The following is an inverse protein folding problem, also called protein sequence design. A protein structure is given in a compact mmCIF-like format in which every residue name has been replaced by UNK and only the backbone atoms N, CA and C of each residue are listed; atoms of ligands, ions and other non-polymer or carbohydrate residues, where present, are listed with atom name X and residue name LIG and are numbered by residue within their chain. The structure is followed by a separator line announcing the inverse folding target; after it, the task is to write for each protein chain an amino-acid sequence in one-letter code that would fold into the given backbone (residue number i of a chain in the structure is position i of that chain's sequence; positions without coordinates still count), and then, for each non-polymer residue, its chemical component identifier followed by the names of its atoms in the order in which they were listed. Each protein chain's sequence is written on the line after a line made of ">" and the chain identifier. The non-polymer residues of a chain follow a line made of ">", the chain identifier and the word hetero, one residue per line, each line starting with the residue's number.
data_IF_075769406100
#
_entry.id   IF_075769406100
#
_cell.length_a   1.000
_cell.length_b   1.000
_cell.length_c   1.000
_cell.angle_alpha   90.00
_cell.angle_beta   90.00
_cell.angle_gamma   90.00
#
_symmetry.space_group_name_H-M   'P 1'
#
loop_
_entity.id
_entity.type
_entity.pdbx_description
1 polymer ?
#
# COMPACT_ATOMS: atom_id res chain seq x y z
N UNK A 1 0.53 3.60 -15.51
CA UNK A 1 -0.93 3.31 -16.21
C UNK A 1 -1.61 4.92 -16.04
N UNK A 2 -2.47 4.64 -16.93
CA UNK A 2 -3.46 5.96 -17.33
C UNK A 2 -4.52 6.33 -16.06
N UNK A 3 -4.60 7.46 -16.18
CA UNK A 3 -6.22 7.99 -15.23
C UNK A 3 -7.10 7.47 -15.80
N UNK A 4 -7.50 6.84 -16.70
CA UNK A 4 -8.49 6.08 -16.81
C UNK A 4 -8.21 4.91 -16.63
N UNK A 5 -7.25 3.98 -16.27
CA UNK A 5 -6.99 3.20 -16.19
C UNK A 5 -7.42 2.65 -14.03
N UNK A 6 -6.75 4.01 -13.58
CA UNK A 6 -7.15 4.05 -12.28
C UNK A 6 -8.30 3.48 -12.01
N UNK A 7 -9.57 4.94 -12.81
CA UNK A 7 -10.94 5.17 -12.70
C UNK A 7 -11.50 3.97 -13.17
N UNK A 8 -11.06 2.75 -13.50
CA UNK A 8 -11.51 1.67 -13.65
C UNK A 8 -11.62 0.97 -12.78
N UNK A 9 -10.38 0.91 -11.98
CA UNK A 9 -10.04 0.22 -10.73
C UNK A 9 -10.95 1.03 -9.54
N UNK A 10 -11.54 1.75 -9.05
CA UNK A 10 -12.03 2.22 -8.42
C UNK A 10 -14.25 1.81 -9.03
N UNK A 11 -14.11 2.23 -9.86
CA UNK A 11 -15.64 1.46 -10.75
C UNK A 11 -15.72 -0.16 -10.50
N UNK A 12 -14.24 -0.82 -10.89
CA UNK A 12 -14.64 -2.33 -10.26
C UNK A 12 -14.93 -2.38 -8.37
N UNK A 13 -14.41 -1.54 -8.02
CA UNK A 13 -14.68 -1.54 -6.48
C UNK A 13 -15.66 -0.81 -5.92
N UNK A 14 -16.37 -0.28 -6.42
CA UNK A 14 -17.87 0.15 -6.64
C UNK A 14 -18.96 -0.69 -6.85
N UNK A 15 -18.39 -1.44 -7.62
CA UNK A 15 -19.46 -2.27 -8.67
C UNK A 15 -19.58 -3.60 -7.40
N UNK A 16 -18.29 -3.61 -6.39
CA UNK A 16 -18.29 -5.10 -6.02
C UNK A 16 -18.61 -4.58 -4.25
N UNK A 17 -18.83 -3.42 -3.90
CA UNK A 17 -19.20 -2.52 -2.44
C UNK A 17 -20.55 -3.18 -2.10
N UNK A 18 -20.91 -3.39 -0.91
CA UNK A 18 -21.72 -3.74 -0.52
C UNK A 18 -23.34 -2.96 -0.96
N UNK A 19 -24.46 -3.28 -1.15
CA UNK A 19 -25.10 -2.93 -2.52
C UNK A 19 -25.03 -2.07 -3.36
N UNK A 20 -23.63 -2.23 -4.39
CA UNK A 20 -22.82 -1.30 -5.27
C UNK A 20 -23.17 -0.01 -5.59
N UNK A 21 -23.04 0.67 -6.26
CA UNK A 21 -22.76 1.76 -6.71
C UNK A 21 -23.87 3.03 -6.41
N UNK A 22 -25.52 1.96 -6.39
CA UNK A 22 -26.48 2.75 -5.85
C UNK A 22 -26.30 3.03 -4.37
N UNK A 23 -26.41 2.03 -3.44
CA UNK A 23 -26.02 2.32 -2.11
C UNK A 23 -25.14 3.85 -2.18
N UNK A 24 -23.58 3.72 -2.39
CA UNK A 24 -23.19 4.51 -2.60
C UNK A 24 -23.03 6.28 -2.82
N UNK A 25 -23.80 5.92 -3.87
CA UNK A 25 -24.48 7.38 -4.49
C UNK A 25 -25.11 7.61 -3.24
N UNK A 26 -26.38 7.03 -2.64
CA UNK A 26 -27.21 7.37 -1.19
C UNK A 26 -26.29 7.88 -0.43
N UNK A 27 -25.27 7.19 -0.04
CA UNK A 27 -24.16 7.62 1.33
C UNK A 27 -23.89 8.85 0.88
N UNK A 28 -23.19 9.27 -0.07
CA UNK A 28 -23.05 10.44 -0.65
C UNK A 28 -24.04 11.49 -0.44
N UNK A 29 -25.15 11.41 -0.67
CA UNK A 29 -26.63 12.03 -0.88
C UNK A 29 -26.39 12.45 -2.47
N UNK A 30 -26.46 11.50 -3.29
CA UNK A 30 -26.27 12.22 -4.77
C UNK A 30 -27.25 11.12 -5.23
N UNK A 31 -28.02 11.30 -6.73
CA UNK A 31 -28.71 10.82 -7.52
C UNK A 31 -28.00 9.46 -7.92
N UNK A 32 -28.00 8.42 -7.89
CA UNK A 32 -27.59 6.99 -7.87
C UNK A 32 -27.46 7.15 -9.55
N UNK A 33 -28.52 7.60 -10.53
CA UNK A 33 -27.95 7.64 -12.40
C UNK A 33 -27.15 8.94 -12.48
N UNK A 34 -27.22 10.09 -11.80
CA UNK A 34 -26.37 10.92 -12.58
C UNK A 34 -24.50 10.40 -11.73
N UNK A 35 -24.93 9.87 -10.61
CA UNK A 35 -23.79 9.51 -10.00
C UNK A 35 -22.74 8.28 -10.72
N UNK A 36 -23.98 7.06 -10.79
CA UNK A 36 -23.26 6.14 -11.85
C UNK A 36 -22.88 6.34 -13.14
N UNK A 37 -22.84 7.72 -13.69
CA UNK A 37 -22.13 8.21 -14.91
C UNK A 37 -21.56 9.18 -14.65
N UNK A 38 -20.95 9.57 -13.68
CA UNK A 38 -19.66 10.17 -13.00
C UNK A 38 -18.66 9.08 -12.83
N UNK A 39 -19.27 8.13 -12.32
CA UNK A 39 -18.31 6.87 -12.32
C UNK A 39 -17.47 6.04 -13.41
N UNK A 40 -18.52 6.28 -14.27
CA UNK A 40 -18.40 5.56 -16.00
C UNK A 40 -17.50 6.01 -16.62
N UNK A 41 -16.50 5.26 -16.71
CA UNK A 41 -15.06 5.77 -17.59
C UNK A 41 -15.13 6.23 -18.81
N UNK A 42 -16.31 5.58 -19.25
CA UNK A 42 -16.83 5.93 -20.82
C UNK A 42 -17.76 6.87 -21.13
N UNK A 43 -18.43 7.30 -19.85
CA UNK A 43 -19.26 8.30 -19.91
C UNK A 43 -18.31 9.57 -20.18
N UNK A 44 -18.32 10.30 -21.13
CA UNK A 44 -17.87 11.52 -21.26
C UNK A 44 -18.29 12.96 -20.58
N UNK A 45 -20.09 12.86 -20.07
CA UNK A 45 -20.52 13.85 -19.52
C UNK A 45 -20.72 13.74 -17.77
N UNK A 46 -20.35 14.17 -17.23
CA UNK A 46 -20.48 14.60 -15.56
C UNK A 46 -19.29 13.84 -15.61
N UNK A 47 -18.60 14.49 -14.55
CA UNK A 47 -16.71 13.55 -14.16
C UNK A 47 -17.26 13.40 -12.98
N UNK A 48 -16.55 12.93 -12.06
CA UNK A 48 -16.14 12.47 -10.65
C UNK A 48 -15.44 13.57 -10.24
N UNK A 49 -15.95 14.42 -8.92
CA UNK A 49 -14.92 15.45 -8.46
C UNK A 49 -14.19 14.57 -7.61
N UNK A 50 -12.58 15.32 -7.36
CA UNK A 50 -11.77 15.24 -6.22
C UNK A 50 -12.16 14.33 -5.76
N UNK A 51 -13.18 15.38 -4.65
CA UNK A 51 -13.98 14.79 -3.31
C UNK A 51 -14.71 13.22 -3.44
N UNK A 52 -15.22 13.52 -4.44
CA UNK A 52 -15.93 12.20 -4.35
C UNK A 52 -15.47 10.82 -4.89
N UNK A 53 -13.89 11.73 -5.57
CA UNK A 53 -13.10 9.61 -5.55
C UNK A 53 -12.38 9.15 -4.42
N UNK A 54 -12.23 10.56 -3.66
CA UNK A 54 -11.53 10.68 -2.70
C UNK A 54 -12.43 9.92 -1.55
N UNK A 55 -13.45 10.49 -1.24
CA UNK A 55 -14.73 9.64 -0.98
C UNK A 55 -15.07 8.16 -1.10
N UNK A 56 -15.22 8.28 -1.95
CA UNK A 56 -15.28 6.03 -2.88
C UNK A 56 -13.80 5.44 -2.40
N UNK A 57 -12.89 5.82 -2.31
CA UNK A 57 -11.80 5.12 -2.15
C UNK A 57 -11.75 4.40 -0.69
N UNK A 58 -12.25 5.49 0.25
CA UNK A 58 -12.52 5.96 1.36
C UNK A 58 -13.20 4.85 2.02
N UNK A 59 -15.12 4.60 1.38
CA UNK A 59 -15.59 3.65 1.30
C UNK A 59 -15.65 2.48 1.03
N UNK A 60 -14.91 1.91 -0.57
CA UNK A 60 -14.34 0.96 -0.68
C UNK A 60 -13.17 0.31 -0.24
N UNK A 61 -12.50 1.20 0.56
CA UNK A 61 -11.53 0.78 1.03
C UNK A 61 -10.16 -0.20 -0.10
N UNK A 62 -10.66 0.85 -1.41
CA UNK A 62 -10.20 0.54 -2.35
C UNK A 62 -8.21 1.04 -2.56
N UNK A 63 -8.03 -0.21 -1.56
CA UNK A 63 -5.92 0.04 -1.52
C UNK A 63 -5.88 -0.11 -2.79
N UNK A 64 -6.01 -0.93 -3.74
CA UNK A 64 -5.42 -1.11 -5.58
C UNK A 64 -5.27 0.26 -6.13
N UNK A 65 -6.72 0.63 -5.62
CA UNK A 65 -6.88 2.53 -6.60
C UNK A 65 -5.94 3.23 -6.07
N UNK A 66 -5.77 3.06 -4.43
CA UNK A 66 -4.51 4.14 -4.14
C UNK A 66 -3.33 3.94 -4.16
N UNK A 67 -2.74 2.57 -4.23
CA UNK A 67 -1.82 2.34 -4.86
C UNK A 67 -1.08 2.90 -6.41
N UNK A 68 -2.22 2.60 -7.37
CA UNK A 68 -2.00 2.73 -8.60
C UNK A 68 -1.77 4.25 -8.82
N UNK A 69 -2.32 5.42 -7.85
CA UNK A 69 -2.33 6.39 -8.14
C UNK A 69 -0.76 7.02 -7.28
N UNK A 70 -0.48 6.12 -6.62
CA UNK A 70 0.79 6.63 -5.61
C UNK A 70 2.14 6.31 -6.88
N UNK A 71 1.74 5.14 -7.45
CA UNK A 71 2.64 4.25 -9.04
C UNK A 71 2.71 5.08 -9.70
N UNK A 72 1.64 5.97 -10.06
CA UNK A 72 1.73 6.93 -11.42
C UNK A 72 2.41 8.66 -11.20
N UNK A 73 3.07 8.40 -10.27
CA UNK A 73 3.69 9.38 -9.60
C UNK A 73 5.44 9.17 -9.19
N UNK A 74 5.73 7.48 -9.58
CA UNK A 74 6.63 7.10 -9.23
C UNK A 74 7.30 6.91 -7.36
N UNK A 75 5.79 6.49 -6.93
CA UNK A 75 5.80 6.54 -5.39
C UNK A 75 5.13 5.14 -4.82
N UNK A 76 5.60 4.73 -3.47
CA UNK A 76 4.84 3.25 -3.13
C UNK A 76 4.10 3.66 -2.14
N UNK A 77 2.93 2.49 -2.09
CA UNK A 77 1.90 3.09 -1.18
C UNK A 77 2.45 1.71 0.43
N UNK A 78 2.58 2.70 1.54
CA UNK A 78 3.20 1.72 2.83
C UNK A 78 1.95 2.00 3.28
N UNK A 79 1.36 1.11 4.02
CA UNK A 79 0.55 0.98 5.22
C UNK A 79 1.47 2.16 6.23
N UNK A 80 0.79 2.69 6.92
CA UNK A 80 1.34 3.49 8.36
C UNK A 80 1.36 2.53 9.36
N UNK A 81 2.71 2.08 9.90
CA UNK A 81 3.21 1.56 11.13
C UNK A 81 2.46 2.15 12.31
N UNK A 82 2.08 1.10 13.59
CA UNK A 82 1.79 1.70 14.50
C UNK A 82 3.11 2.02 15.38
N UNK A 83 3.38 3.11 15.76
CA UNK A 83 4.32 4.03 16.06
C UNK A 83 4.00 4.68 17.41
N UNK A 84 3.27 3.87 18.21
CA UNK A 84 2.92 3.99 19.35
C UNK A 84 3.29 3.87 20.93
N UNK A 85 4.68 4.00 20.14
CA UNK A 85 6.08 3.24 21.68
C UNK A 85 7.10 4.92 21.56
N UNK A 86 7.74 4.75 22.80
CA UNK A 86 8.03 5.75 23.52
C UNK A 86 9.65 5.54 22.68
N UNK A 87 10.43 6.88 22.19
CA UNK A 87 11.18 7.26 21.09
C UNK A 87 11.97 6.55 21.55
N UNK A 88 12.98 6.26 23.09
CA UNK A 88 13.86 5.20 23.01
C UNK A 88 13.78 3.77 22.85
N UNK A 89 12.25 3.39 22.57
CA UNK A 89 11.89 2.33 22.49
C UNK A 89 11.92 2.04 20.72
N UNK A 90 11.75 3.15 19.56
CA UNK A 90 12.17 3.13 18.57
C UNK A 90 13.29 2.57 18.45
N UNK A 91 14.33 3.69 18.50
CA UNK A 91 15.63 3.86 17.87
C UNK A 91 16.40 2.60 18.87
N UNK A 92 15.78 1.69 19.56
CA UNK A 92 16.63 0.88 20.28
C UNK A 92 16.06 -0.79 19.78
N UNK A 93 14.92 -0.35 18.75
CA UNK A 93 14.14 -1.81 18.02
C UNK A 93 14.88 -1.18 16.33
N UNK A 94 14.94 0.02 16.16
CA UNK A 94 15.82 0.16 15.03
C UNK A 94 17.08 -0.29 14.99
N UNK A 95 17.74 -0.14 16.05
CA UNK A 95 19.02 -0.68 16.37
C UNK A 95 19.17 -2.29 16.37
N UNK A 96 18.49 -3.06 16.83
CA UNK A 96 18.28 -4.24 17.12
C UNK A 96 17.32 -5.02 15.63
N UNK A 97 16.67 -4.41 15.02
CA UNK A 97 16.32 -4.98 13.45
C UNK A 97 17.55 -4.83 12.55
N UNK A 98 18.52 -3.50 12.93
CA UNK A 98 19.35 -3.76 12.19
C UNK A 98 20.30 -4.75 12.00
N UNK A 99 20.69 -5.05 12.86
CA UNK A 99 21.60 -6.01 13.69
C UNK A 99 20.72 -7.70 12.82
N UNK A 100 19.41 -7.76 13.23
CA UNK A 100 19.04 -9.30 12.14
C UNK A 100 19.02 -8.50 10.88
N UNK A 101 18.76 -7.28 9.82
CA UNK A 101 19.39 -7.64 8.78
C UNK A 101 19.95 -7.31 8.29
N UNK A 102 21.84 -7.19 9.27
CA UNK A 102 23.03 -7.25 9.02
C UNK A 102 23.08 -9.43 9.06
N UNK A 103 22.30 -9.83 9.93
CA UNK A 103 22.68 -11.59 10.29
C UNK A 103 21.63 -11.77 9.06
N UNK A 104 21.14 -11.68 8.33
CA UNK A 104 20.18 -11.74 7.10
C UNK A 104 20.90 -11.93 5.90
N UNK A 105 20.98 -10.91 5.59
CA UNK A 105 22.24 -10.36 4.53
C UNK A 105 23.00 -11.33 4.85
N UNK A 106 23.99 -11.59 5.56
CA UNK A 106 25.04 -12.66 5.77
C UNK A 106 24.54 -13.72 5.47
N UNK A 107 23.67 -14.51 6.10
CA UNK A 107 23.26 -15.84 5.44
C UNK A 107 22.85 -15.66 3.63
N UNK A 108 21.72 -14.36 3.09
CA UNK A 108 21.61 -14.63 1.62
C UNK A 108 23.12 -14.74 1.09
N UNK A 109 24.11 -13.97 1.56
CA UNK A 109 25.44 -13.73 0.81
C UNK A 109 26.19 -15.36 0.75
N UNK A 110 25.70 -16.15 1.88
CA UNK A 110 26.41 -17.37 1.80
C UNK A 110 25.63 -18.54 1.15
N UNK A 111 24.23 -18.53 0.64
CA UNK A 111 23.32 -19.16 0.00
C UNK A 111 23.73 -18.70 -1.40
N UNK A 112 23.98 -17.63 -1.52
CA UNK A 112 24.18 -17.08 -3.17
C UNK A 112 25.82 -17.10 -3.17
N UNK A 113 26.57 -18.00 -2.70
CA UNK A 113 28.04 -18.41 -3.07
C UNK A 113 28.10 -19.71 -4.03
N UNK A 114 28.95 -19.22 -4.81
CA UNK A 114 29.24 -20.73 -6.07
C UNK A 114 29.39 -21.96 -5.73
N UNK A 115 29.52 -22.23 -4.53
CA UNK A 115 29.75 -23.34 -3.44
C UNK A 115 28.88 -23.71 -2.86
N UNK A 116 27.48 -22.99 -3.02
CA UNK A 116 26.41 -23.46 -1.95
C UNK A 116 25.72 -24.60 -2.35
N UNK A 117 25.46 -25.94 -1.30
CA UNK A 117 24.75 -26.59 -2.46
C UNK A 117 23.04 -26.22 -2.56
N UNK A 118 22.57 -25.03 -2.04
CA UNK A 118 21.01 -24.31 -2.71
C UNK A 118 21.16 -23.80 -4.03
N UNK A 119 22.66 -23.96 -4.25
CA UNK A 119 23.08 -23.39 -5.74
C UNK A 119 22.04 -21.55 -6.07
N UNK A 120 21.82 -20.74 -6.88
CA UNK A 120 21.35 -19.42 -6.90
C UNK A 120 20.10 -19.45 -6.63
N UNK A 121 19.35 -20.06 -6.10
CA UNK A 121 18.15 -19.91 -5.36
C UNK A 121 17.62 -20.31 -4.31
N UNK A 122 16.88 -18.86 -3.68
CA UNK A 122 16.59 -18.93 -1.88
C UNK A 122 15.30 -19.74 -1.89
N UNK A 123 15.30 -20.69 -0.84
CA UNK A 123 13.77 -21.23 -0.86
C UNK A 123 12.66 -20.13 -0.41
N UNK A 124 11.57 -21.32 -0.09
CA UNK A 124 10.27 -20.60 -0.11
C UNK A 124 10.45 -20.00 1.30
N UNK A 125 10.84 -20.83 2.21
CA UNK A 125 10.77 -20.33 3.85
C UNK A 125 11.76 -19.04 3.80
N UNK A 126 12.93 -19.10 3.20
CA UNK A 126 13.97 -17.98 3.50
C UNK A 126 13.49 -16.80 3.17
N UNK A 127 12.76 -16.87 1.43
CA UNK A 127 12.27 -15.62 0.54
C UNK A 127 11.00 -15.22 1.64
N UNK A 128 10.23 -16.24 2.61
CA UNK A 128 9.48 -15.49 3.62
C UNK A 128 9.83 -14.89 4.37
N UNK A 129 11.00 -15.67 5.47
CA UNK A 129 11.46 -15.03 6.36
C UNK A 129 11.94 -13.34 6.45
N UNK A 130 12.71 -13.08 4.87
CA UNK A 130 13.54 -12.01 4.20
C UNK A 130 12.75 -11.17 4.49
N UNK A 131 11.30 -11.47 3.52
CA UNK A 131 9.91 -10.41 3.22
C UNK A 131 9.15 -10.16 4.68
N UNK A 132 9.75 -10.63 5.85
CA UNK A 132 9.25 -10.33 6.57
C UNK A 132 9.85 -9.91 7.87
N UNK A 133 11.18 -9.71 7.27
CA UNK A 133 12.58 -8.94 8.38
C UNK A 133 12.51 -7.71 7.46
N UNK A 134 12.44 -7.60 6.25
CA UNK A 134 12.03 -6.28 5.47
C UNK A 134 11.23 -5.37 5.74
N UNK A 135 9.78 -6.47 5.78
CA UNK A 135 8.65 -5.26 6.08
C UNK A 135 8.93 -4.49 7.84
N UNK A 136 9.56 -5.35 8.31
CA UNK A 136 9.42 -4.87 10.06
C UNK A 136 10.13 -3.51 9.74
N UNK A 137 11.79 -3.86 9.31
CA UNK A 137 12.82 -2.65 9.23
C UNK A 137 11.97 -1.52 8.03
N UNK A 138 11.35 -1.76 7.16
CA UNK A 138 10.59 -0.49 6.57
C UNK A 138 9.79 0.01 7.37
N UNK A 139 8.76 -0.40 8.57
CA UNK A 139 8.01 -0.06 9.43
C UNK A 139 8.37 0.51 10.78
N UNK A 140 9.58 -0.14 11.36
CA UNK A 140 10.71 0.90 12.32
C UNK A 140 11.13 2.38 11.50
N UNK A 141 11.54 2.05 10.26
CA UNK A 141 12.60 2.75 9.50
C UNK A 141 11.52 4.49 9.05
N UNK A 142 10.50 4.00 9.09
CA UNK A 142 9.23 5.05 8.74
C UNK A 142 8.92 5.42 10.15
N UNK A 143 8.60 4.85 11.32
CA UNK A 143 8.42 5.26 12.49
C UNK A 143 9.37 6.49 13.17
N UNK A 144 10.71 5.93 13.03
CA UNK A 144 11.67 6.56 13.54
C UNK A 144 12.07 7.91 12.30
N UNK A 145 11.55 8.01 10.91
CA UNK A 145 11.56 9.38 10.76
C UNK A 145 10.61 10.00 10.41
N UNK A 146 9.21 9.75 11.41
CA UNK A 146 8.34 10.86 11.78
C UNK A 146 8.79 11.39 13.17
N UNK A 147 9.37 10.41 13.90
CA UNK A 147 10.16 10.81 15.29
C UNK A 147 11.12 11.80 14.78
N UNK A 148 11.82 11.64 13.48
CA UNK A 148 13.15 12.43 13.57
C UNK A 148 12.44 14.18 13.16
N UNK A 149 11.17 13.81 12.62
CA UNK A 149 10.47 15.22 11.70
C UNK A 149 9.74 15.56 12.79
N UNK A 150 9.27 15.35 13.98
CA UNK A 150 8.48 15.92 14.81
C UNK A 150 9.99 17.13 15.88
N UNK A 151 10.60 17.42 15.45
CA UNK A 151 11.62 18.26 16.17
C UNK A 151 11.79 19.55 15.21
#
# INVERSE_FOLDING_TARGET
>A
MNSKDIQRLLLIDCKNSSGGITSLAHALSKCPKIFSNKINVECESNHLSFQEAIDLIVMTNSIRTLSAMASSVDHILVPMPNCNVSNADVVQRFVDLSIQCGQLGQKMKKAMAEDSELGVALSIKEKREMANVVKQMTAICLCLELELDEK
#
